data_IF_283042862861
#
_entry.id   IF_283042862861
#
_cell.length_a   1.000
_cell.length_b   1.000
_cell.length_c   1.000
_cell.angle_alpha   90.00
_cell.angle_beta   90.00
_cell.angle_gamma   90.00
#
_symmetry.space_group_name_H-M   'P 1'
#
loop_
_entity.id
_entity.type
_entity.pdbx_description
1 polymer ?
#
# COMPACT_ATOMS: atom_id res chain seq x y z
N UNK A 1 -20.94 2.98 19.45
CA UNK A 1 -20.79 3.23 18.88
C UNK A 1 -19.84 2.96 17.98
N UNK A 2 -19.57 2.88 17.56
CA UNK A 2 -19.25 2.90 16.28
C UNK A 2 -18.06 3.05 15.67
N UNK A 3 -17.14 3.40 16.58
CA UNK A 3 -15.61 4.10 16.04
C UNK A 3 -14.86 2.58 15.04
N UNK A 4 -14.53 3.11 13.96
CA UNK A 4 -14.08 2.76 12.92
C UNK A 4 -12.81 2.38 13.60
N UNK A 5 -12.39 0.99 13.55
CA UNK A 5 -10.67 0.76 13.96
C UNK A 5 -10.55 1.34 12.17
N UNK A 6 -9.46 2.49 11.99
CA UNK A 6 -9.20 2.65 10.61
C UNK A 6 -7.58 1.59 10.48
N UNK A 7 -7.25 0.82 11.46
CA UNK A 7 -6.55 -0.71 10.89
C UNK A 7 -7.49 -1.42 10.44
N UNK A 8 -8.29 -2.04 10.63
CA UNK A 8 -8.98 -2.87 9.93
C UNK A 8 -9.10 -2.68 8.42
N UNK A 9 -9.48 -1.12 8.09
CA UNK A 9 -10.14 -0.28 7.34
C UNK A 9 -8.72 -0.97 6.24
N UNK A 10 -7.75 -0.52 6.47
CA UNK A 10 -6.43 -0.38 5.47
C UNK A 10 -5.80 -1.68 5.64
N UNK A 11 -6.38 -3.15 6.46
CA UNK A 11 -5.82 -4.37 5.97
C UNK A 11 -6.71 -4.54 5.13
N UNK A 12 -7.76 -3.81 4.83
CA UNK A 12 -8.50 -4.74 3.68
C UNK A 12 -8.21 -4.04 2.71
N UNK A 13 -7.71 -2.65 2.20
CA UNK A 13 -6.96 -2.50 1.43
C UNK A 13 -5.78 -3.15 0.85
N UNK A 14 -4.83 -3.22 2.11
CA UNK A 14 -3.81 -4.18 1.97
C UNK A 14 -3.93 -5.47 1.17
N UNK A 15 -5.05 -6.11 1.69
CA UNK A 15 -5.18 -7.47 0.99
C UNK A 15 -6.07 -7.16 -0.74
N UNK A 16 -6.79 -5.90 -0.80
CA UNK A 16 -7.12 -5.33 -2.21
C UNK A 16 -5.38 -5.32 -3.17
N UNK A 17 -4.89 -5.13 -2.33
CA UNK A 17 -3.39 -4.55 -3.06
C UNK A 17 -2.67 -5.80 -3.40
N UNK A 18 -2.71 -7.11 -2.05
CA UNK A 18 -2.09 -8.47 -2.27
C UNK A 18 -2.94 -9.28 -3.00
N UNK A 19 -2.51 -8.74 -3.98
CA UNK A 19 -3.56 -10.38 -5.28
C UNK A 19 -3.00 -11.25 -5.12
N UNK A 20 -2.10 -11.36 -4.99
CA UNK A 20 -1.36 -12.56 -5.07
C UNK A 20 -1.17 -13.49 -3.80
N UNK A 21 -1.62 -12.53 -2.50
CA UNK A 21 -1.63 -13.41 -1.53
C UNK A 21 -0.36 -13.50 -0.85
N UNK A 22 0.76 -12.67 -1.37
CA UNK A 22 2.04 -13.23 -0.54
C UNK A 22 2.27 -12.42 1.02
N UNK A 23 1.21 -11.52 1.44
CA UNK A 23 1.83 -11.12 2.25
C UNK A 23 2.52 -9.77 1.92
N UNK A 24 2.72 -9.42 1.24
CA UNK A 24 3.48 -8.30 0.53
C UNK A 24 3.21 -7.62 -0.35
N UNK A 25 2.96 -6.45 -0.56
CA UNK A 25 2.60 -5.42 -1.81
C UNK A 25 4.31 -5.34 -2.49
N UNK A 26 4.50 -5.59 -3.81
CA UNK A 26 5.29 -4.99 -4.70
C UNK A 26 4.98 -4.31 -6.18
N UNK A 27 5.72 -3.84 -6.21
CA UNK A 27 5.86 -2.52 -7.40
C UNK A 27 4.59 -2.99 -8.07
N UNK A 28 4.36 -4.24 -8.76
CA UNK A 28 3.67 -4.42 -9.64
C UNK A 28 1.87 -4.37 -9.26
N UNK A 29 1.87 -4.15 -7.95
CA UNK A 29 1.01 -5.25 -7.24
C UNK A 29 -0.06 -3.12 -6.85
N UNK A 30 1.11 -2.69 -6.62
CA UNK A 30 0.81 -1.07 -6.08
C UNK A 30 0.47 -0.35 -8.00
N UNK A 31 1.26 -0.79 -8.48
CA UNK A 31 0.70 0.06 -10.05
C UNK A 31 -0.76 -0.61 -10.12
N UNK A 32 -0.89 -1.69 -10.02
CA UNK A 32 -2.58 -2.34 -10.94
C UNK A 32 -3.20 -1.52 -9.94
N UNK A 33 -3.36 -1.33 -8.70
CA UNK A 33 -4.19 -1.19 -8.03
C UNK A 33 -4.54 0.65 -7.87
N UNK A 34 -3.62 1.17 -8.28
CA UNK A 34 -3.30 2.68 -8.63
C UNK A 34 -4.15 3.18 -9.96
N UNK A 35 -3.94 1.76 -10.71
CA UNK A 35 -4.65 2.24 -12.48
C UNK A 35 -6.46 1.67 -11.94
N UNK A 36 -6.74 1.06 -11.26
CA UNK A 36 -8.05 0.35 -10.72
C UNK A 36 -8.46 1.72 -10.13
N UNK A 37 -7.85 2.47 -9.39
CA UNK A 37 -8.90 3.52 -8.66
C UNK A 37 -8.37 4.52 -9.24
N UNK A 38 -7.78 4.46 -10.53
CA UNK A 38 -7.97 5.94 -11.34
C UNK A 38 -6.98 6.88 -10.76
N UNK A 39 -5.82 6.46 -10.19
CA UNK A 39 -4.85 7.19 -9.55
C UNK A 39 -4.11 7.33 -10.86
N UNK A 40 -3.70 8.49 -11.42
CA UNK A 40 -2.55 8.47 -12.68
C UNK A 40 -1.14 8.79 -12.38
N UNK A 41 -0.45 7.51 -11.75
CA UNK A 41 0.62 7.91 -11.02
C UNK A 41 1.69 7.49 -11.57
N UNK A 42 2.90 7.73 -11.81
CA UNK A 42 3.67 7.77 -12.64
C UNK A 42 4.99 6.39 -11.47
N UNK A 43 5.74 5.71 -12.43
CA UNK A 43 6.11 4.43 -12.03
C UNK A 43 7.11 5.53 -10.80
N UNK A 44 7.55 6.40 -11.55
CA UNK A 44 8.55 6.97 -10.23
C UNK A 44 7.77 7.59 -9.25
N UNK A 45 6.83 7.88 -9.18
CA UNK A 45 6.32 8.41 -8.16
C UNK A 45 5.58 6.82 -7.52
N UNK A 46 5.55 5.84 -7.79
CA UNK A 46 5.36 4.54 -7.36
C UNK A 46 6.50 4.35 -6.78
N UNK A 47 7.53 3.97 -7.89
CA UNK A 47 8.86 3.78 -6.80
C UNK A 47 9.23 4.41 -5.47
N UNK A 48 8.95 5.81 -5.71
CA UNK A 48 9.58 6.37 -4.32
C UNK A 48 8.18 6.34 -2.92
N UNK A 49 7.38 5.67 -3.32
CA UNK A 49 6.63 5.25 -2.13
C UNK A 49 7.30 4.09 -1.63
N UNK A 50 7.46 3.35 -2.64
CA UNK A 50 7.94 2.10 -1.94
C UNK A 50 9.05 2.20 -1.52
N UNK A 51 10.34 3.45 -1.63
CA UNK A 51 11.38 2.85 -1.15
C UNK A 51 11.07 3.64 -0.34
N UNK A 52 10.12 5.22 0.44
CA UNK A 52 10.63 5.29 1.48
C UNK A 52 9.31 4.35 2.76
N UNK A 53 8.63 3.36 1.97
CA UNK A 53 8.32 2.24 3.33
C UNK A 53 9.02 1.69 3.38
N UNK A 54 9.54 0.90 2.22
CA UNK A 54 10.33 -0.03 2.44
C UNK A 54 11.57 0.12 3.19
N UNK A 55 11.68 -0.06 4.82
CA UNK A 55 12.97 0.01 5.24
C UNK A 55 14.03 -1.66 5.05
N UNK A 56 13.57 -2.40 4.75
CA UNK A 56 14.23 -3.69 4.80
C UNK A 56 14.87 -3.55 3.40
N UNK A 57 14.96 -3.15 2.29
CA UNK A 57 15.25 -2.82 1.39
C UNK A 57 15.20 -4.25 0.11
N UNK A 58 14.21 -4.99 0.65
CA UNK A 58 13.51 -6.22 -0.54
C UNK A 58 12.66 -5.58 -1.47
N UNK A 59 12.43 -4.35 -2.08
CA UNK A 59 11.69 -3.81 -2.77
C UNK A 59 9.97 -3.98 -2.85
N UNK A 60 9.93 -4.79 -1.52
CA UNK A 60 8.31 -4.83 -1.51
C UNK A 60 7.90 -4.46 0.08
N UNK A 61 6.54 -4.31 0.19
CA UNK A 61 5.48 -3.40 1.11
C UNK A 61 5.00 -4.30 1.88
N UNK A 62 5.33 -4.83 3.33
CA UNK A 62 4.59 -5.80 4.14
C UNK A 62 3.71 -4.70 4.61
N UNK A 63 2.99 -5.76 5.49
CA UNK A 63 1.75 -4.98 6.42
C UNK A 63 1.75 -3.67 7.35
N UNK A 64 2.84 -3.73 7.83
CA UNK A 64 3.84 -2.72 8.64
C UNK A 64 3.92 -1.42 7.94
N UNK A 65 4.87 -1.93 6.70
CA UNK A 65 5.01 -0.82 6.30
C UNK A 65 3.92 0.30 5.42
N UNK A 66 2.91 -0.91 4.32
CA UNK A 66 1.68 -0.13 4.18
C UNK A 66 1.04 0.52 5.07
N UNK A 67 0.98 -0.07 6.30
CA UNK A 67 0.31 0.95 7.68
C UNK A 67 0.74 2.07 7.63
N UNK A 68 2.12 2.40 7.32
CA UNK A 68 2.96 3.72 7.82
C UNK A 68 2.61 4.37 6.19
N UNK A 69 2.03 3.78 5.19
CA UNK A 69 2.05 4.98 4.06
C UNK A 69 1.00 5.45 3.76
N UNK A 70 -0.07 4.38 4.67
CA UNK A 70 -1.65 5.20 4.55
C UNK A 70 -1.49 5.97 5.80
N UNK A 71 -0.77 5.96 6.76
CA UNK A 71 -1.16 6.97 7.62
C UNK A 71 -0.50 8.53 7.09
N UNK A 72 0.93 8.46 6.76
CA UNK A 72 1.85 9.52 6.24
C UNK A 72 1.14 10.39 5.09
N UNK A 73 0.30 9.39 4.24
CA UNK A 73 -0.28 9.92 3.17
C UNK A 73 -2.02 10.65 3.36
N UNK A 74 -2.68 10.16 4.45
CA UNK A 74 -3.38 10.09 5.18
C UNK A 74 -4.58 9.81 4.09
N UNK A 75 -4.50 8.65 3.36
CA UNK A 75 -5.33 8.19 2.12
C UNK A 75 -5.67 7.11 2.90
N UNK A 76 -6.23 7.20 4.41
CA UNK A 76 -7.23 6.45 5.49
C UNK A 76 -7.50 7.00 6.28
#
# INVERSE_FOLDING_TARGET
MGERDSREEIMKAFRLFDDDETGKISFKNLKRVAKELGENMTDEELQEMIDEADRDGDGEINEEEFLRIMKKTSLY
#
